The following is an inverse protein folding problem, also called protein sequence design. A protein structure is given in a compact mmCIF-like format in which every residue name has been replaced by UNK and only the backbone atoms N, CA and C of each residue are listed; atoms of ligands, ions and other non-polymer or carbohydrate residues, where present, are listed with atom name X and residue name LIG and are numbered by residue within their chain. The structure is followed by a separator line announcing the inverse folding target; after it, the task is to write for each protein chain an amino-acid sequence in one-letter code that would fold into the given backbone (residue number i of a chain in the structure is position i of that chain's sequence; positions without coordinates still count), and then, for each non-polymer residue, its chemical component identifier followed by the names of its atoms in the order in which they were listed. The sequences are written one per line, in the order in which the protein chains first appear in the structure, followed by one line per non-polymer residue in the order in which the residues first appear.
data_IF_291750569255
#
_entry.id   IF_291750569255
#
_cell.length_a   1.000
_cell.length_b   1.000
_cell.length_c   1.000
_cell.angle_alpha   90.00
_cell.angle_beta   90.00
_cell.angle_gamma   90.00
#
_symmetry.space_group_name_H-M   'P 1'
#
loop_
_entity.id
_entity.type
_entity.pdbx_description
1 polymer ?
#
# COMPACT_ATOMS: atom_id res chain seq x y z
N UNK A 1 -61.97 20.46 65.11
CA UNK A 1 -62.72 21.49 63.96
C UNK A 1 -63.05 21.14 62.54
N UNK A 2 -64.04 20.49 62.28
CA UNK A 2 -64.57 20.91 60.99
C UNK A 2 -64.58 20.24 60.62
N UNK A 3 -64.56 19.15 59.33
CA UNK A 3 -66.32 19.20 59.45
C UNK A 3 -66.34 18.66 57.82
N UNK A 4 -66.34 17.83 57.16
CA UNK A 4 -67.25 16.95 55.95
C UNK A 4 -66.46 17.46 54.60
N UNK A 5 -66.42 16.32 53.64
CA UNK A 5 -67.48 15.58 53.40
C UNK A 5 -68.03 15.72 52.24
N UNK A 6 -67.66 15.47 50.57
CA UNK A 6 -68.20 14.63 49.53
C UNK A 6 -69.00 16.05 48.62
N UNK A 7 -69.50 16.05 47.77
CA UNK A 7 -69.31 15.14 46.48
C UNK A 7 -69.80 15.57 44.94
N UNK A 8 -69.76 15.08 43.84
CA UNK A 8 -70.28 14.88 42.74
C UNK A 8 -70.79 16.24 42.01
N UNK A 9 -70.92 15.78 40.68
CA UNK A 9 -71.57 15.12 39.71
C UNK A 9 -71.22 15.73 38.39
N UNK A 10 -70.70 15.61 37.32
CA UNK A 10 -71.17 15.26 35.84
C UNK A 10 -71.62 16.51 34.99
N UNK A 11 -70.83 17.35 34.01
CA UNK A 11 -71.37 16.53 32.57
C UNK A 11 -70.46 17.43 31.71
N UNK A 12 -70.13 16.47 30.37
CA UNK A 12 -69.50 16.94 29.02
C UNK A 12 -69.27 17.69 28.96
N UNK A 13 -68.82 17.95 27.62
CA UNK A 13 -68.86 18.82 26.14
C UNK A 13 -67.59 20.00 26.20
N UNK A 14 -66.54 20.20 25.91
CA UNK A 14 -66.11 19.34 24.57
C UNK A 14 -65.27 20.28 23.82
N UNK A 15 -63.71 20.77 23.88
CA UNK A 15 -63.31 21.52 23.15
C UNK A 15 -61.63 21.39 22.51
N UNK A 16 -61.60 20.45 21.79
CA UNK A 16 -59.81 20.19 21.47
C UNK A 16 -59.23 20.96 20.79
N UNK A 17 -58.03 21.52 21.67
CA UNK A 17 -57.24 22.74 21.65
C UNK A 17 -55.72 22.34 21.59
N UNK A 18 -55.08 22.01 20.60
CA UNK A 18 -54.37 21.61 20.29
C UNK A 18 -52.79 21.96 21.49
N UNK A 19 -52.31 20.70 21.60
CA UNK A 19 -50.94 20.70 22.40
C UNK A 19 -50.37 20.80 21.74
N UNK A 20 -49.06 21.83 21.12
CA UNK A 20 -47.96 21.63 21.33
C UNK A 20 -47.10 20.42 21.40
N UNK A 21 -46.97 19.88 20.65
CA UNK A 21 -46.12 18.30 21.19
C UNK A 21 -44.77 18.54 21.03
N UNK A 22 -43.84 19.49 21.69
CA UNK A 22 -41.77 18.53 21.57
C UNK A 22 -41.77 17.62 21.75
N UNK A 23 -41.80 17.26 20.30
CA UNK A 23 -40.91 16.34 19.73
C UNK A 23 -39.32 16.51 20.03
N UNK A 24 -39.09 15.98 20.97
CA UNK A 24 -37.73 15.55 21.62
C UNK A 24 -37.03 14.42 20.00
N UNK A 25 -36.79 15.50 19.54
CA UNK A 25 -36.12 14.84 18.34
C UNK A 25 -34.20 14.32 18.91
N UNK A 26 -34.50 13.39 19.72
CA UNK A 26 -33.33 12.36 20.02
C UNK A 26 -32.78 12.12 18.54
N UNK A 27 -31.48 13.40 18.00
CA UNK A 27 -30.64 13.16 17.93
C UNK A 27 -30.08 12.37 18.04
N UNK A 28 -29.93 11.13 17.49
CA UNK A 28 -29.05 9.77 17.85
C UNK A 28 -27.88 10.16 16.63
N UNK A 29 -26.97 10.99 16.96
CA UNK A 29 -25.60 10.79 16.54
C UNK A 29 -25.30 9.44 17.06
N UNK A 30 -25.53 8.85 15.92
CA UNK A 30 -24.45 7.07 16.37
C UNK A 30 -23.20 6.93 17.07
N UNK A 31 -23.10 6.89 17.80
CA UNK A 31 -22.31 6.25 18.79
C UNK A 31 -22.34 4.92 18.28
N UNK A 32 -21.43 5.40 17.02
CA UNK A 32 -21.19 3.68 16.78
C UNK A 32 -19.87 3.79 16.13
N UNK A 33 -19.44 2.58 17.63
CA UNK A 33 -18.55 1.75 17.44
C UNK A 33 -16.65 2.37 17.71
N UNK A 34 -16.60 2.48 18.80
CA UNK A 34 -15.10 2.25 19.36
C UNK A 34 -14.95 1.13 20.15
N UNK A 35 -15.82 0.33 19.85
CA UNK A 35 -15.43 -1.48 20.54
C UNK A 35 -15.02 -2.17 19.73
N UNK A 36 -15.93 -2.04 18.12
CA UNK A 36 -15.86 -3.63 17.32
C UNK A 36 -14.58 -3.36 16.82
N UNK A 37 -14.57 -4.62 16.83
CA UNK A 37 -12.98 -5.11 16.19
C UNK A 37 -12.90 -5.56 15.02
N UNK A 38 -11.94 -5.34 13.87
CA UNK A 38 -12.55 -5.49 12.73
C UNK A 38 -11.05 -6.86 12.23
N UNK A 39 -11.29 -8.02 11.63
CA UNK A 39 -9.84 -8.75 11.24
C UNK A 39 -9.77 -8.38 9.49
N UNK A 40 -8.33 -7.94 9.41
CA UNK A 40 -7.88 -7.74 8.59
C UNK A 40 -6.85 -8.69 8.19
N UNK A 41 -7.18 -9.69 7.11
CA UNK A 41 -6.50 -10.65 6.31
C UNK A 41 -6.74 -10.86 5.14
N UNK A 42 -5.43 -11.14 4.27
CA UNK A 42 -5.56 -11.61 3.05
C UNK A 42 -6.15 -12.61 2.82
N UNK A 43 -7.26 -12.82 1.49
CA UNK A 43 -7.78 -13.72 1.35
C UNK A 43 -7.62 -14.80 -0.30
N UNK A 44 -6.67 -15.34 -0.35
CA UNK A 44 -5.19 -15.70 -1.43
C UNK A 44 -6.34 -17.03 -2.00
N UNK A 45 -7.11 -16.50 -3.21
CA UNK A 45 -7.83 -17.52 -4.06
C UNK A 45 -7.12 -18.34 -5.27
N UNK A 46 -6.49 -19.53 -4.87
CA UNK A 46 -5.79 -20.04 -5.71
C UNK A 46 -6.06 -19.64 -7.65
N UNK A 47 -4.98 -19.61 -8.24
CA UNK A 47 -5.00 -19.77 -9.86
C UNK A 47 -5.56 -18.38 -9.82
N UNK A 48 -5.62 -17.91 -9.15
CA UNK A 48 -6.09 -16.35 -9.31
C UNK A 48 -5.02 -15.06 -9.79
N UNK A 49 -5.10 -14.38 -10.87
CA UNK A 49 -4.44 -13.56 -10.98
C UNK A 49 -5.05 -12.44 -10.24
N UNK A 50 -4.19 -10.90 -9.35
CA UNK A 50 -4.57 -10.25 -8.92
C UNK A 50 -3.27 -9.04 -9.63
N UNK A 51 -4.72 -8.24 -10.26
CA UNK A 51 -3.59 -6.66 -11.04
C UNK A 51 -3.50 -5.66 -10.35
N UNK A 52 -2.49 -5.02 -10.61
CA UNK A 52 -2.62 -3.25 -9.92
C UNK A 52 -1.86 -2.82 -11.23
N UNK A 53 -2.52 -1.43 -11.20
CA UNK A 53 -1.61 -0.25 -11.79
C UNK A 53 -0.98 0.57 -10.68
N UNK A 54 0.52 0.96 -11.08
CA UNK A 54 0.97 1.95 -10.53
C UNK A 54 1.54 2.88 -11.08
N UNK A 55 1.17 4.12 -10.40
CA UNK A 55 1.96 5.66 -11.03
C UNK A 55 3.02 6.03 -10.01
N UNK A 56 3.94 6.57 -10.76
CA UNK A 56 5.31 7.07 -9.82
C UNK A 56 5.35 8.22 -10.26
N UNK A 57 5.90 9.59 -9.11
CA UNK A 57 6.23 11.00 -10.15
C UNK A 57 7.36 11.43 -8.71
N UNK A 58 8.55 11.20 -9.41
CA UNK A 58 9.14 11.81 -8.24
C UNK A 58 10.24 13.27 -9.41
N UNK A 59 10.72 14.27 -8.18
CA UNK A 59 11.83 15.42 -8.76
C UNK A 59 12.47 15.24 -7.96
N UNK A 60 13.34 15.53 -8.62
CA UNK A 60 14.80 16.04 -7.10
C UNK A 60 15.26 16.91 -8.09
N UNK A 61 15.84 17.78 -6.52
CA UNK A 61 16.28 18.81 -6.98
C UNK A 61 17.57 18.54 -6.08
N UNK A 62 18.70 19.34 -7.14
CA UNK A 62 20.23 18.66 -6.19
C UNK A 62 21.06 19.94 -6.55
N UNK A 63 21.65 20.38 -5.57
CA UNK A 63 22.42 21.27 -5.38
C UNK A 63 24.21 20.48 -4.89
N UNK A 64 25.17 20.48 -6.01
CA UNK A 64 26.38 20.52 -5.45
C UNK A 64 27.61 21.13 -6.60
N UNK A 65 28.84 21.18 -6.01
CA UNK A 65 29.58 21.65 -6.46
C UNK A 65 29.35 23.80 -7.51
N UNK A 66 28.31 24.23 -6.68
CA UNK A 66 27.62 25.56 -7.17
C UNK A 66 27.09 25.07 -8.59
N UNK A 67 27.09 24.11 -8.90
CA UNK A 67 25.86 23.64 -9.80
C UNK A 67 24.40 23.15 -9.36
N UNK A 68 23.17 23.72 -9.41
CA UNK A 68 21.66 23.20 -9.74
C UNK A 68 21.49 22.03 -10.78
N UNK A 69 20.60 21.10 -10.58
CA UNK A 69 20.45 19.86 -11.74
C UNK A 69 18.36 19.83 -10.82
N UNK A 70 17.70 19.67 -11.70
CA UNK A 70 16.24 19.28 -11.34
C UNK A 70 16.25 17.82 -12.66
N UNK A 71 15.54 17.35 -11.55
CA UNK A 71 15.64 16.01 -12.48
C UNK A 71 13.87 14.94 -11.79
N UNK A 72 13.04 15.25 -13.27
CA UNK A 72 12.09 14.43 -13.28
C UNK A 72 12.08 13.06 -13.90
N UNK A 73 10.58 12.34 -13.32
CA UNK A 73 10.63 10.99 -13.55
C UNK A 73 9.10 10.49 -13.37
N UNK A 74 8.65 10.13 -14.17
CA UNK A 74 7.57 9.33 -14.04
C UNK A 74 7.21 8.08 -14.79
N UNK A 75 6.66 6.99 -13.49
CA UNK A 75 6.26 5.47 -14.08
C UNK A 75 5.31 5.63 -14.08
N UNK A 76 4.49 4.68 -14.75
CA UNK A 76 3.30 3.69 -15.04
C UNK A 76 3.54 2.77 -15.03
N UNK A 77 3.41 1.20 -14.41
CA UNK A 77 3.41 0.10 -13.86
C UNK A 77 2.37 -0.72 -13.67
N UNK A 78 1.99 -1.44 -15.03
CA UNK A 78 1.02 -2.36 -14.59
C UNK A 78 1.37 -3.70 -14.13
N UNK A 79 1.26 -4.66 -13.31
CA UNK A 79 2.05 -5.68 -12.52
C UNK A 79 0.60 -6.25 -11.90
N UNK A 80 0.95 -7.82 -11.65
CA UNK A 80 0.28 -8.86 -11.17
C UNK A 80 0.87 -9.91 -10.42
N UNK A 81 0.38 -10.32 -9.59
CA UNK A 81 0.42 -11.54 -8.75
C UNK A 81 -0.27 -12.55 -8.98
N UNK A 82 0.02 -13.80 -9.52
CA UNK A 82 -0.53 -15.09 -9.51
C UNK A 82 -0.52 -15.62 -8.24
N UNK A 83 -1.45 -16.25 -7.92
CA UNK A 83 -1.78 -17.27 -6.88
C UNK A 83 -1.66 -18.85 -7.10
N UNK A 84 -0.24 -19.12 -6.72
CA UNK A 84 0.32 -20.84 -7.59
C UNK A 84 -0.39 -21.78 -6.30
N UNK A 85 -0.13 -21.12 -4.97
CA UNK A 85 -0.34 -21.98 -4.09
C UNK A 85 -1.17 -21.65 -2.65
N UNK A 86 -2.05 -22.07 -1.58
CA UNK A 86 -2.87 -21.76 -0.47
C UNK A 86 -2.45 -22.70 0.74
N UNK A 87 -1.69 -22.32 1.18
CA UNK A 87 -1.60 -23.97 2.47
C UNK A 87 -2.86 -23.78 3.57
N UNK A 88 -3.31 -24.86 4.36
CA UNK A 88 -3.99 -25.00 4.97
C UNK A 88 -4.07 -23.73 6.36
N UNK A 89 -3.25 -23.04 6.31
CA UNK A 89 -3.15 -22.00 7.15
C UNK A 89 -3.22 -20.65 6.55
N UNK A 90 -3.76 -20.18 5.74
CA UNK A 90 -3.83 -19.31 4.84
C UNK A 90 -2.63 -18.54 3.77
N UNK A 91 -1.76 -19.47 4.36
CA UNK A 91 -0.38 -18.46 3.55
C UNK A 91 -0.59 -18.86 2.18
N UNK A 92 0.27 -18.45 0.98
CA UNK A 92 0.29 -18.52 0.39
C UNK A 92 1.90 -18.27 -0.69
N UNK A 93 1.78 -19.26 -1.80
CA UNK A 93 2.59 -18.33 -3.07
C UNK A 93 2.68 -17.94 -3.94
N UNK A 94 2.87 -16.65 -4.27
CA UNK A 94 2.70 -15.91 -5.16
C UNK A 94 3.64 -15.56 -6.10
N UNK A 95 3.60 -15.59 -7.04
CA UNK A 95 4.62 -15.43 -8.21
C UNK A 95 4.14 -13.60 -9.23
N UNK A 96 5.00 -13.09 -9.13
CA UNK A 96 5.15 -11.55 -9.27
C UNK A 96 5.69 -11.13 -10.70
N UNK A 97 4.69 -11.12 -11.42
CA UNK A 97 5.18 -9.79 -12.65
C UNK A 97 4.81 -8.95 -12.97
N UNK A 98 5.74 -8.22 -13.76
CA UNK A 98 5.38 -6.37 -14.87
C UNK A 98 4.83 -7.16 -16.03
N UNK A 99 3.77 -6.86 -16.23
CA UNK A 99 3.04 -6.51 -17.35
C UNK A 99 3.25 -5.79 -18.31
N UNK A 100 3.50 -4.38 -17.76
CA UNK A 100 3.39 -3.25 -18.90
C UNK A 100 4.76 -2.30 -17.70
N UNK A 101 5.30 -1.35 -18.77
CA UNK A 101 5.82 0.01 -18.00
C UNK A 101 5.84 0.91 -18.72
N UNK A 102 5.38 2.27 -18.49
CA UNK A 102 5.83 4.09 -19.26
C UNK A 102 6.81 4.14 -18.64
N UNK A 103 7.56 4.83 -18.78
CA UNK A 103 8.59 5.49 -17.67
C UNK A 103 8.83 6.88 -18.98
N UNK A 104 9.34 8.26 -17.94
CA UNK A 104 9.90 9.11 -18.68
C UNK A 104 10.63 9.66 -17.76
N UNK A 105 11.98 10.26 -18.24
CA UNK A 105 12.85 10.75 -17.37
C UNK A 105 13.26 12.38 -18.42
N UNK A 106 13.59 13.23 -17.40
CA UNK A 106 14.20 14.48 -17.51
C UNK A 106 15.43 15.05 -16.88
N UNK A 107 16.38 15.87 -17.31
CA UNK A 107 16.90 16.37 -16.43
C UNK A 107 17.14 18.07 -16.76
N UNK A 108 16.92 18.59 -16.49
CA UNK A 108 16.74 20.41 -16.11
C UNK A 108 15.99 20.47 -17.44
N UNK A 109 15.80 22.25 -18.31
CA UNK A 109 15.19 21.66 -19.58
C UNK A 109 15.76 21.08 -20.71
N UNK A 110 16.01 19.18 -20.35
CA UNK A 110 16.18 18.67 -21.63
C UNK A 110 15.20 18.02 -22.12
N UNK A 111 15.38 17.44 -23.40
CA UNK A 111 14.55 16.68 -23.56
C UNK A 111 14.19 15.12 -22.91
N UNK A 112 12.93 14.91 -22.75
CA UNK A 112 12.69 13.74 -21.87
C UNK A 112 13.08 12.39 -22.76
N UNK A 113 13.56 11.56 -22.15
CA UNK A 113 13.85 9.88 -22.60
C UNK A 113 12.51 9.06 -22.23
N UNK A 114 12.47 8.77 -23.23
CA UNK A 114 10.40 8.00 -22.84
C UNK A 114 10.51 6.05 -23.12
N UNK A 115 10.38 5.78 -22.52
CA UNK A 115 9.71 4.24 -22.46
C UNK A 115 8.78 3.58 -22.74
N UNK A 116 7.75 2.73 -23.48
CA UNK A 116 6.76 2.41 -23.14
C UNK A 116 6.89 0.72 -24.22
N UNK A 117 6.98 -0.29 -22.77
CA UNK A 117 7.10 -1.33 -23.04
C UNK A 117 6.05 -2.32 -24.24
N UNK A 118 4.97 -1.46 -24.35
CA UNK A 118 3.65 -1.64 -25.55
C UNK A 118 4.64 -1.58 -26.88
N UNK A 119 5.22 -0.28 -27.08
CA UNK A 119 5.91 -0.12 -28.29
C UNK A 119 6.85 -0.34 -28.77
N UNK A 120 8.07 -0.78 -27.67
CA UNK A 120 9.42 -1.83 -28.31
C UNK A 120 9.32 -2.27 -26.71
N UNK A 121 10.51 -3.54 -27.39
CA UNK A 121 11.27 -3.97 -26.32
C UNK A 121 12.79 -3.73 -25.73
N UNK A 122 13.46 -2.87 -27.08
CA UNK A 122 14.53 -2.18 -26.46
C UNK A 122 14.38 -0.76 -25.66
N UNK A 123 14.68 -0.87 -24.14
CA UNK A 123 14.68 0.22 -23.30
C UNK A 123 16.01 0.79 -23.33
N UNK A 124 15.78 2.47 -23.92
CA UNK A 124 16.66 3.21 -23.39
C UNK A 124 17.98 2.75 -22.63
N UNK A 125 19.11 2.73 -22.25
CA UNK A 125 20.34 2.70 -21.48
C UNK A 125 20.04 2.77 -19.93
N UNK A 126 19.36 3.88 -19.80
CA UNK A 126 18.84 4.35 -18.47
C UNK A 126 17.67 3.30 -17.77
N UNK A 127 17.25 2.37 -18.88
CA UNK A 127 15.80 1.95 -18.18
C UNK A 127 16.07 0.31 -18.70
N UNK A 128 17.52 0.08 -19.15
CA UNK A 128 18.16 -1.52 -19.24
C UNK A 128 17.12 -2.51 -18.38
N UNK A 129 17.75 -2.04 -16.85
CA UNK A 129 17.15 -2.79 -15.83
C UNK A 129 15.77 -3.34 -15.72
N UNK A 130 14.83 -2.77 -16.53
CA UNK A 130 13.42 -3.27 -16.25
C UNK A 130 13.04 -4.63 -17.21
N UNK A 131 13.53 -4.44 -18.37
CA UNK A 131 13.27 -5.46 -19.36
C UNK A 131 13.16 -6.57 -19.00
N UNK A 132 14.04 -7.15 -18.53
CA UNK A 132 14.25 -8.23 -17.95
C UNK A 132 12.76 -8.70 -17.04
N UNK A 133 12.30 -7.84 -16.65
CA UNK A 133 11.20 -8.06 -15.61
C UNK A 133 10.04 -8.23 -15.85
N UNK A 134 9.82 -7.89 -17.27
CA UNK A 134 8.28 -7.55 -18.17
C UNK A 134 8.15 -8.91 -18.79
N UNK A 135 6.59 -8.97 -18.92
CA UNK A 135 5.81 -10.12 -18.99
C UNK A 135 6.32 -11.75 -18.75
N UNK A 136 7.46 -12.17 -17.63
CA UNK A 136 7.35 -13.21 -16.94
C UNK A 136 7.54 -13.01 -15.76
N UNK A 137 6.89 -14.01 -15.13
CA UNK A 137 7.69 -13.74 -13.22
C UNK A 137 8.67 -14.11 -13.17
N UNK A 138 9.07 -12.76 -12.46
CA UNK A 138 10.84 -12.35 -11.76
C UNK A 138 11.23 -12.69 -10.54
N UNK A 139 9.84 -13.14 -9.57
CA UNK A 139 10.32 -13.40 -7.99
C UNK A 139 8.94 -13.95 -7.53
N UNK A 140 9.26 -15.31 -6.99
CA UNK A 140 8.38 -16.30 -6.50
C UNK A 140 8.64 -15.98 -4.58
N UNK A 141 7.54 -15.37 -3.83
CA UNK A 141 7.28 -15.13 -2.64
C UNK A 141 6.25 -16.33 -1.63
N UNK A 142 6.82 -16.70 -0.62
CA UNK A 142 5.83 -17.24 0.51
C UNK A 142 4.95 -15.81 1.31
N UNK A 143 3.94 -15.62 1.82
CA UNK A 143 3.30 -15.11 2.31
C UNK A 143 2.03 -15.24 2.85
N UNK A 144 2.89 -14.88 4.35
CA UNK A 144 1.28 -15.22 5.50
C UNK A 144 -0.25 -14.46 5.26
N UNK A 145 -1.36 -14.91 5.95
CA UNK A 145 -2.72 -14.14 5.85
C UNK A 145 -2.37 -12.58 6.11
N UNK A 146 -1.23 -12.31 6.73
CA UNK A 146 -0.90 -10.51 7.49
C UNK A 146 -0.22 -10.13 6.28
N UNK A 147 0.42 -10.58 5.10
CA UNK A 147 0.86 -9.83 4.17
C UNK A 147 2.74 -9.98 4.40
N UNK A 148 3.03 -10.89 5.74
CA UNK A 148 4.31 -11.05 6.03
C UNK A 148 4.51 -12.02 4.98
N UNK A 149 6.19 -11.87 4.37
CA UNK A 149 7.01 -12.10 3.75
C UNK A 149 7.77 -13.22 4.55
N UNK A 150 7.47 -14.55 3.94
CA UNK A 150 8.16 -15.69 4.97
C UNK A 150 9.33 -16.66 3.97
N UNK A 151 9.79 -16.20 2.42
CA UNK A 151 10.49 -16.95 1.77
C UNK A 151 10.69 -15.91 0.46
N UNK A 152 11.55 -15.54 -0.48
CA UNK A 152 11.93 -15.10 -1.48
C UNK A 152 12.53 -16.18 -2.34
N UNK A 153 12.12 -16.38 -3.38
CA UNK A 153 13.09 -16.97 -4.55
C UNK A 153 13.14 -15.68 -5.76
N UNK A 154 14.01 -15.39 -6.46
CA UNK A 154 14.19 -14.78 -7.80
C UNK A 154 14.22 -15.62 -8.29
N UNK A 155 13.53 -15.44 -9.83
CA UNK A 155 13.50 -16.30 -10.76
C UNK A 155 14.32 -16.06 -12.36
N UNK A 156 14.72 -16.52 -13.02
CA UNK A 156 14.70 -18.49 -12.81
C UNK A 156 15.21 -19.45 -12.00
N UNK A 157 16.33 -18.37 -11.14
CA UNK A 157 17.14 -19.48 -10.19
C UNK A 157 16.19 -20.09 -9.02
N UNK A 158 16.59 -21.24 -9.25
CA UNK A 158 15.92 -22.44 -8.31
C UNK A 158 16.16 -22.09 -6.14
N UNK A 159 17.41 -21.27 -6.08
CA UNK A 159 17.27 -21.27 -4.55
C UNK A 159 16.56 -20.33 -3.74
N UNK A 160 15.58 -20.52 -3.28
CA UNK A 160 14.87 -20.19 -2.45
C UNK A 160 16.14 -19.82 -0.79
N UNK A 161 15.45 -17.95 -0.45
CA UNK A 161 16.46 -17.48 0.41
C UNK A 161 15.75 -16.99 1.66
N UNK A 162 15.85 -17.60 2.65
CA UNK A 162 14.80 -17.24 3.82
C UNK A 162 14.74 -15.82 4.06
N UNK A 163 13.92 -15.33 4.02
CA UNK A 163 13.31 -13.90 4.51
C UNK A 163 12.97 -13.91 6.20
N UNK A 164 13.50 -12.93 6.76
CA UNK A 164 13.79 -12.64 8.19
C UNK A 164 12.61 -11.64 8.51
N UNK A 165 12.42 -11.40 9.55
CA UNK A 165 11.81 -10.52 10.40
C UNK A 165 12.54 -8.91 9.72
N UNK A 166 13.90 -8.90 10.03
CA UNK A 166 14.93 -7.83 9.67
C UNK A 166 14.49 -7.34 8.15
N UNK A 167 14.55 -7.72 7.14
CA UNK A 167 14.70 -8.09 5.48
C UNK A 167 13.18 -8.11 4.55
N UNK A 168 12.38 -8.67 5.55
CA UNK A 168 10.36 -8.89 4.74
C UNK A 168 10.00 -7.55 4.56
N UNK A 169 9.96 -6.22 5.49
CA UNK A 169 9.29 -5.04 4.95
C UNK A 169 10.16 -4.43 4.29
N UNK A 170 11.52 -4.36 3.37
CA UNK A 170 11.82 -4.09 2.57
C UNK A 170 11.68 -4.24 1.37
N UNK A 171 11.07 -5.67 1.26
CA UNK A 171 10.74 -6.17 -0.35
C UNK A 171 9.49 -5.91 -0.63
N UNK A 172 8.23 -4.84 0.17
CA UNK A 172 7.42 -4.23 -0.33
C UNK A 172 6.26 -5.33 -0.63
N UNK A 173 6.10 -6.44 -0.96
CA UNK A 173 5.20 -7.57 -1.46
C UNK A 173 3.67 -6.98 -1.17
N UNK A 174 3.79 -7.07 0.41
CA UNK A 174 2.31 -6.51 0.17
C UNK A 174 2.16 -5.70 1.55
N UNK A 175 1.22 -5.10 1.77
CA UNK A 175 0.94 -4.35 2.95
C UNK A 175 0.82 -4.96 4.24
N UNK A 176 1.68 -4.60 5.20
CA UNK A 176 1.36 -5.66 6.55
C UNK A 176 0.44 -5.51 7.29
N UNK A 177 -0.17 -6.59 7.19
CA UNK A 177 -1.63 -6.13 8.22
C UNK A 177 -1.71 -6.73 9.93
N UNK A 178 -2.93 -6.20 10.58
CA UNK A 178 -2.18 -6.57 11.92
C UNK A 178 -2.81 -8.38 12.85
N UNK A 179 -1.65 -8.51 13.19
CA UNK A 179 -1.88 -10.37 13.51
C UNK A 179 -3.06 -10.29 14.46
N UNK A 180 -3.71 -9.44 15.25
CA UNK A 180 -4.93 -9.96 15.91
C UNK A 180 -5.98 -8.40 15.51
N UNK A 181 -7.32 -8.40 15.64
CA UNK A 181 -8.49 -8.31 15.63
C UNK A 181 -8.40 -6.48 15.76
N UNK A 182 -8.40 -5.26 14.95
CA UNK A 182 -8.00 -4.23 15.86
C UNK A 182 -9.68 -3.25 15.42
N UNK A 183 -9.20 -2.58 16.44
CA UNK A 183 -10.40 -1.46 16.61
C UNK A 183 -9.98 -0.22 15.55
N UNK A 184 -11.05 0.79 15.70
CA UNK A 184 -10.89 1.85 14.94
C UNK A 184 -9.63 3.08 15.84
N UNK A 185 -8.53 3.30 15.58
CA UNK A 185 -8.05 3.96 16.26
C UNK A 185 -6.61 3.65 16.50
N UNK A 186 -6.84 1.76 16.47
CA UNK A 186 -6.06 0.86 16.82
C UNK A 186 -4.36 0.77 15.67
N UNK A 187 -3.31 1.24 16.11
CA UNK A 187 -2.05 0.98 15.67
C UNK A 187 -1.71 -0.80 15.83
N UNK A 188 -0.76 -0.65 14.67
CA UNK A 188 0.26 -1.46 14.72
C UNK A 188 1.86 -1.15 13.97
N UNK A 189 2.72 -1.63 14.33
CA UNK A 189 3.89 -1.50 13.49
C UNK A 189 5.08 -2.97 13.10
N UNK A 190 5.39 -2.00 11.69
CA UNK A 190 6.16 -2.90 11.19
C UNK A 190 7.75 -2.64 11.28
N UNK A 191 8.88 -3.03 11.64
CA UNK A 191 10.19 -2.65 11.61
C UNK A 191 10.93 -3.67 10.95
N UNK A 192 11.96 -3.20 9.87
CA UNK A 192 12.79 -3.87 9.58
C UNK A 192 14.44 -2.79 9.33
N UNK A 193 14.83 -3.71 8.77
CA UNK A 193 16.45 -2.79 8.61
C UNK A 193 16.83 -2.72 7.01
N UNK A 194 17.26 -1.48 6.92
CA UNK A 194 18.22 -1.23 5.75
C UNK A 194 19.26 -0.91 5.95
N UNK A 195 20.39 -0.95 5.10
CA UNK A 195 21.79 -0.79 5.08
C UNK A 195 22.21 0.53 4.79
N UNK A 196 22.65 1.56 5.16
CA UNK A 196 23.63 2.77 4.54
C UNK A 196 25.34 2.40 4.38
N UNK A 197 26.00 2.76 3.82
CA UNK A 197 26.95 3.03 3.40
C UNK A 197 27.70 3.85 4.95
N UNK A 198 28.66 3.77 4.98
CA UNK A 198 29.35 4.78 6.41
C UNK A 198 30.73 4.83 5.61
N UNK A 199 31.37 3.87 5.27
CA UNK A 199 32.41 4.29 4.33
C UNK A 199 32.63 3.06 3.49
N UNK A 200 33.71 2.72 2.52
CA UNK A 200 33.78 1.95 1.66
C UNK A 200 33.80 0.42 1.87
N UNK A 201 34.31 0.39 3.57
CA UNK A 201 34.35 -0.86 3.70
C UNK A 201 32.98 -1.46 4.61
N UNK A 202 32.34 -0.63 5.33
CA UNK A 202 31.58 -0.28 6.73
C UNK A 202 30.12 -0.03 5.89
N UNK A 203 29.39 -1.09 6.21
CA UNK A 203 27.80 -0.78 6.27
C UNK A 203 27.47 -0.43 7.46
N UNK A 204 26.49 0.32 7.89
CA UNK A 204 25.70 -0.26 8.95
C UNK A 204 24.35 -0.11 8.69
N UNK A 205 23.67 -1.09 9.44
CA UNK A 205 22.15 -0.97 9.85
C UNK A 205 21.69 -0.20 10.05
N UNK A 206 20.44 0.31 10.01
CA UNK A 206 19.48 1.39 9.88
C UNK A 206 17.88 0.89 10.04
N UNK A 207 17.53 0.57 11.54
CA UNK A 207 16.15 0.40 11.39
C UNK A 207 14.87 0.90 11.18
N UNK A 208 14.45 1.04 10.50
CA UNK A 208 12.93 1.53 9.31
C UNK A 208 11.47 0.84 10.50
N UNK A 209 10.54 2.16 10.63
CA UNK A 209 9.37 1.78 11.08
C UNK A 209 8.38 2.37 10.39
N UNK A 210 7.75 1.57 10.20
CA UNK A 210 6.32 1.60 9.70
C UNK A 210 5.03 1.22 10.65
N UNK A 211 4.70 2.45 11.02
CA UNK A 211 3.11 2.78 11.90
C UNK A 211 2.27 2.49 10.87
N UNK A 212 1.12 1.81 11.02
CA UNK A 212 -0.29 2.11 10.72
C UNK A 212 -1.17 2.05 11.54
N UNK A 213 -2.38 2.73 11.70
CA UNK A 213 -3.32 3.17 12.18
C UNK A 213 -4.53 2.92 11.68
N UNK A 214 -5.66 2.14 12.05
CA UNK A 214 -7.14 1.79 11.35
C UNK A 214 -7.95 3.56 11.67
N UNK A 215 -7.89 3.94 10.83
CA UNK A 215 -8.91 5.26 10.54
C UNK A 215 -10.06 5.37 10.19
N UNK A 216 -10.58 4.73 10.00
CA UNK A 216 -12.01 4.59 9.50
C UNK A 216 -12.78 2.76 8.82
N UNK A 217 -13.53 2.35 9.09
CA UNK A 217 -14.20 1.16 8.32
C UNK A 217 -15.28 1.78 7.52
N UNK A 218 -15.88 1.67 6.25
CA UNK A 218 -16.81 2.09 5.69
C UNK A 218 -17.74 0.73 5.00
N UNK A 219 -18.72 0.31 5.14
CA UNK A 219 -18.79 -1.55 4.86
C UNK A 219 -18.14 -2.38 5.07
N UNK A 220 -16.97 -2.24 3.90
CA UNK A 220 -16.33 -3.96 3.85
C UNK A 220 -15.15 -3.27 3.64
N UNK A 221 -14.83 -1.86 3.60
CA UNK A 221 -13.63 -0.95 3.34
C UNK A 221 -13.09 0.09 4.84
N UNK A 222 -11.36 -1.02 4.61
CA UNK A 222 -10.85 -0.07 5.92
C UNK A 222 -10.00 0.62 5.38
N UNK A 223 -9.96 1.84 6.08
CA UNK A 223 -9.12 3.01 5.24
C UNK A 223 -7.82 2.92 6.64
N UNK A 224 -6.55 2.55 5.94
CA UNK A 224 -5.18 2.61 7.11
C UNK A 224 -4.65 3.94 6.53
N UNK A 225 -4.15 4.71 7.98
CA UNK A 225 -2.98 5.53 7.74
C UNK A 225 -1.76 4.73 7.80
N UNK A 226 -0.19 5.38 7.22
CA UNK A 226 0.74 4.78 7.05
C UNK A 226 1.70 5.87 7.27
N UNK A 227 2.64 5.96 8.01
CA UNK A 227 3.73 6.43 8.66
C UNK A 227 4.86 5.53 9.04
N UNK A 228 5.55 6.65 8.28
CA UNK A 228 7.40 6.15 8.22
C UNK A 228 8.57 6.58 8.34
N UNK A 229 9.24 6.00 9.52
CA UNK A 229 10.41 6.79 10.19
C UNK A 229 11.46 5.91 10.42
N UNK A 230 12.75 6.31 10.18
CA UNK A 230 14.19 6.16 10.58
C UNK A 230 14.15 6.04 12.32
N UNK A 231 14.20 4.86 13.15
CA UNK A 231 14.30 4.68 14.36
C UNK A 231 16.22 5.03 14.92
N UNK A 232 16.98 3.77 13.59
CA UNK A 232 17.81 4.50 14.32
C UNK A 232 18.56 6.14 14.35
N UNK A 233 19.33 6.64 15.48
CA UNK A 233 20.16 8.14 15.15
C UNK A 233 20.75 7.90 13.89
N UNK A 234 20.91 9.19 13.13
CA UNK A 234 21.17 9.18 12.08
C UNK A 234 21.68 10.75 12.10
N UNK A 235 22.97 11.49 11.85
CA UNK A 235 23.82 12.23 12.23
C UNK A 235 24.52 13.32 11.39
N UNK A 236 24.80 12.11 10.25
CA UNK A 236 25.54 12.86 8.97
C UNK A 236 24.68 13.19 8.18
N UNK A 237 24.48 13.97 6.98
CA UNK A 237 24.29 14.44 6.11
C UNK A 237 23.79 13.52 5.15
N UNK A 238 25.49 12.85 4.63
CA UNK A 238 25.80 11.64 3.81
C UNK A 238 24.92 10.22 4.16
N UNK A 239 24.86 10.09 5.58
CA UNK A 239 23.98 8.86 6.03
C UNK A 239 22.42 9.35 5.82
N UNK A 240 21.98 10.24 5.80
CA UNK A 240 20.78 10.95 5.68
C UNK A 240 20.05 11.08 4.37
N UNK A 241 20.90 11.22 3.03
CA UNK A 241 20.47 11.16 1.72
C UNK A 241 20.49 9.91 1.72
N UNK A 242 21.30 8.72 1.82
CA UNK A 242 20.66 7.39 1.45
C UNK A 242 19.79 6.88 1.96
N UNK A 243 18.75 7.86 2.76
CA UNK A 243 17.33 7.13 3.29
C UNK A 243 16.40 8.21 2.94
N UNK A 244 16.86 9.20 2.27
CA UNK A 244 15.72 10.18 1.40
C UNK A 244 14.43 9.74 0.65
N UNK A 245 14.70 8.72 0.13
CA UNK A 245 13.34 7.65 -0.56
C UNK A 245 12.74 6.92 0.18
N UNK A 246 12.96 6.54 1.73
CA UNK A 246 12.55 5.44 2.92
C UNK A 246 11.93 5.97 3.39
N UNK A 247 11.17 7.14 3.48
CA UNK A 247 10.00 6.77 4.93
C UNK A 247 9.20 7.95 3.66
N UNK A 248 8.44 7.49 3.23
CA UNK A 248 6.69 7.89 2.70
C UNK A 248 6.16 7.19 3.54
N UNK A 249 5.13 8.30 3.81
CA UNK A 249 3.41 8.09 4.36
C UNK A 249 2.55 8.73 3.40
N UNK A 250 0.92 7.52 3.67
CA UNK A 250 -0.07 7.67 2.65
C UNK A 250 -0.94 7.07 3.69
N UNK A 251 -1.69 6.22 2.64
CA UNK A 251 -2.98 5.52 3.05
C UNK A 251 -3.48 4.62 2.18
N UNK A 252 -3.67 3.72 2.75
CA UNK A 252 -4.23 2.18 2.40
C UNK A 252 -5.50 2.09 2.07
N UNK A 253 -6.43 1.38 1.20
CA UNK A 253 -7.70 1.27 1.17
C UNK A 253 -7.57 -0.26 1.07
N UNK A 254 -8.32 -0.88 1.90
CA UNK A 254 -8.27 -2.31 2.04
C UNK A 254 -10.01 -2.70 2.39
N UNK A 255 -10.08 -4.24 1.26
CA UNK A 255 -11.35 -4.41 1.25
C UNK A 255 -10.97 -5.92 2.24
N UNK A 256 -12.05 -5.76 3.24
CA UNK A 256 -12.35 -6.60 4.64
C UNK A 256 -12.69 -8.00 3.84
N UNK A 257 -13.57 -7.95 3.10
CA UNK A 257 -14.30 -9.25 2.99
C UNK A 257 -13.87 -10.09 1.93
N UNK A 258 -13.06 -9.00 0.48
CA UNK A 258 -12.11 -9.72 -0.27
C UNK A 258 -11.16 -10.03 -0.06
N UNK A 259 -10.15 -9.58 1.06
CA UNK A 259 -9.10 -9.76 2.14
C UNK A 259 -8.14 -9.24 0.67
N UNK A 260 -8.11 -8.32 0.09
CA UNK A 260 -7.31 -7.68 -1.02
C UNK A 260 -7.18 -6.09 -0.78
N UNK A 261 -6.08 -5.55 -0.91
CA UNK A 261 -5.86 -4.40 -1.15
C UNK A 261 -6.48 -3.31 -2.45
N UNK A 262 -7.29 -2.43 -2.08
CA UNK A 262 -7.81 -1.75 -3.44
C UNK A 262 -7.10 -0.63 -3.68
N UNK A 263 -6.14 0.26 -2.73
CA UNK A 263 -5.74 0.82 -3.29
C UNK A 263 -4.40 1.37 -2.07
N UNK A 264 -3.13 1.72 -2.63
CA UNK A 264 -1.97 2.70 -1.72
C UNK A 264 -1.72 3.77 -2.44
N UNK A 265 -1.76 4.84 -1.57
CA UNK A 265 -1.63 6.19 -2.09
C UNK A 265 -0.09 6.64 -0.96
N UNK A 266 0.91 6.72 -1.70
CA UNK A 266 1.96 7.69 -0.76
C UNK A 266 2.35 8.87 -1.41
N UNK A 267 3.01 9.45 -0.39
CA UNK A 267 3.97 10.46 -0.91
C UNK A 267 4.88 11.19 -0.21
N UNK A 268 5.90 11.22 -0.36
CA UNK A 268 7.40 12.49 0.01
C UNK A 268 7.53 13.63 -0.43
N UNK A 269 8.24 14.19 0.80
CA UNK A 269 8.84 15.66 0.37
C UNK A 269 10.35 15.93 1.81
N UNK A 270 11.02 15.98 1.41
CA UNK A 270 12.38 15.43 1.80
C UNK A 270 13.63 16.17 1.08
N UNK A 271 14.24 17.19 2.11
CA UNK A 271 15.76 17.83 1.80
C UNK A 271 16.46 17.86 2.70
N UNK A 272 17.62 16.89 2.07
CA UNK A 272 18.87 17.19 2.88
C UNK A 272 20.20 18.18 2.70
N UNK A 273 20.57 18.98 3.90
CA UNK A 273 21.70 19.79 3.59
C UNK A 273 23.25 18.84 3.82
N UNK A 274 23.55 19.83 3.24
CA UNK A 274 25.04 19.31 3.73
C UNK A 274 25.99 18.23 3.32
N UNK A 275 25.23 17.27 2.16
CA UNK A 275 25.38 15.85 2.07
C UNK A 275 26.79 15.74 1.10
N UNK A 276 26.48 16.93 0.49
CA UNK A 276 28.09 16.97 -0.32
C UNK A 276 29.13 17.87 -0.19
N UNK A 277 29.31 18.32 1.43
CA UNK A 277 29.57 19.43 1.91
C UNK A 277 28.78 20.70 2.18
N UNK A 278 29.56 21.65 2.71
CA UNK A 278 28.54 22.96 3.19
C UNK A 278 27.55 23.84 2.52
N UNK A 279 27.66 23.78 1.27
CA UNK A 279 26.87 24.07 0.13
C UNK A 279 26.11 23.41 -0.62
N UNK A 280 25.67 22.26 -0.27
CA UNK A 280 24.71 21.14 -1.25
C UNK A 280 23.85 20.43 -0.29
N UNK A 281 22.94 20.54 -1.69
CA UNK A 281 21.62 19.99 -0.86
C UNK A 281 21.20 18.64 -1.96
N UNK A 282 20.30 17.95 -1.32
CA UNK A 282 19.26 17.00 -2.14
C UNK A 282 17.81 16.91 -1.86
N UNK A 283 16.76 17.43 -2.62
CA UNK A 283 15.00 17.31 -2.23
C UNK A 283 14.53 16.64 -3.16
N UNK A 284 13.82 15.30 -2.35
CA UNK A 284 13.64 14.85 -2.95
C UNK A 284 12.13 14.48 -2.73
N UNK A 285 11.17 15.08 -4.01
CA UNK A 285 9.58 14.79 -3.81
C UNK A 285 9.14 13.26 -4.62
N UNK A 286 8.24 12.81 -4.08
CA UNK A 286 7.94 11.64 -4.81
C UNK A 286 6.35 11.44 -4.36
N UNK A 287 5.32 11.19 -5.06
CA UNK A 287 4.31 10.74 -5.17
C UNK A 287 3.74 9.18 -6.08
N UNK A 288 3.18 8.13 -5.48
CA UNK A 288 3.24 7.11 -5.84
C UNK A 288 1.20 6.15 -5.26
N UNK A 289 0.67 6.24 -6.85
CA UNK A 289 -0.72 5.82 -6.30
C UNK A 289 -0.84 4.41 -6.98
N UNK A 290 -1.23 3.46 -6.32
CA UNK A 290 -1.19 1.74 -6.26
C UNK A 290 -2.62 1.69 -6.08
N UNK A 291 -3.32 0.99 -7.78
CA UNK A 291 -4.76 0.45 -7.56
C UNK A 291 -5.43 -0.47 -8.09
N UNK A 292 -6.01 -1.44 -7.73
CA UNK A 292 -6.63 -2.89 -7.77
C UNK A 292 -7.01 -2.31 -9.36
N UNK A 293 -6.76 -3.23 -10.11
CA UNK A 293 -7.22 -3.20 -11.44
C UNK A 293 -8.44 -4.77 -11.45
N UNK A 294 -9.77 -4.27 -11.82
CA UNK A 294 -10.60 -5.23 -11.76
C UNK A 294 -10.18 -6.04 -13.03
N UNK A 295 -10.18 -7.84 -12.45
CA UNK A 295 -10.13 -8.31 -14.04
C UNK A 295 -12.48 -8.29 -14.32
N UNK A 296 -12.47 -8.11 -14.86
CA UNK A 296 -13.45 -8.34 -15.75
C UNK A 296 -13.55 -10.18 -15.76
N UNK A 297 -14.62 -10.66 -15.64
CA UNK A 297 -14.87 -11.73 -14.95
C UNK A 297 -14.77 -12.75 -16.32
N UNK A 298 -13.49 -12.60 -17.71
CA UNK A 298 -14.25 -13.91 -18.42
C UNK A 298 -14.12 -15.00 -17.93
N UNK A 299 -15.34 -15.81 -18.24
CA UNK A 299 -15.32 -17.43 -17.54
C UNK A 299 -14.13 -18.40 -18.06
N UNK A 300 -14.88 -19.53 -17.64
CA UNK A 300 -13.72 -21.14 -18.32
C UNK A 300 -13.41 -20.96 -19.72
N UNK A 301 -11.77 -21.10 -19.00
CA UNK A 301 -10.45 -21.18 -20.64
C UNK A 301 -11.30 -22.52 -20.62
N UNK A 302 -12.06 -22.97 -21.95
CA UNK A 302 -12.27 -23.97 -22.32
C UNK A 302 -11.33 -24.71 -23.16
N UNK A 303 -10.29 -25.67 -22.99
CA UNK A 303 -9.20 -26.37 -23.08
C UNK A 303 -9.64 -26.47 -24.75
N UNK A 304 -8.77 -26.22 -25.67
CA UNK A 304 -9.23 -26.84 -27.12
C UNK A 304 -8.27 -28.22 -26.68
N UNK A 305 -9.10 -29.06 -26.78
CA UNK A 305 -8.34 -30.39 -27.07
C UNK A 305 -8.83 -30.51 -28.73
N UNK A 306 -8.28 -30.70 -29.62
CA UNK A 306 -8.30 -31.21 -31.03
C UNK A 306 -7.27 -31.26 -31.89
N UNK A 307 -6.18 -32.28 -31.84
CA UNK A 307 -5.64 -32.66 -32.90
C UNK A 307 -5.75 -33.92 -33.43
N UNK A 308 -6.47 -33.53 -34.68
CA UNK A 308 -6.87 -34.89 -35.36
C UNK A 308 -5.99 -34.65 -36.48
N UNK A 309 -5.33 -35.95 -36.49
CA UNK A 309 -5.05 -36.65 -37.84
C UNK A 309 -4.53 -35.72 -39.11
N UNK A 310 -3.02 -35.83 -38.99
CA UNK A 310 -2.59 -36.22 -40.72
C UNK A 310 -2.46 -37.34 -41.05
N UNK A 311 -2.93 -38.15 -42.13
CA UNK A 311 -2.89 -38.88 -42.69
C UNK A 311 -2.15 -37.87 -44.27
N UNK A 312 -0.97 -38.49 -44.32
CA UNK A 312 -0.48 -38.73 -45.82
C UNK A 312 0.60 -39.48 -45.89
#
# INVERSE_FOLDING_TARGET
MHIFDGPRQRVCMGFVASAVFFVATSTHIAADDASQRYTLQYKFLAAKNVAYSVENTSEVELHQGGAEQHIEHSELTDKHYKVVSTDLNGSCVLELSIDRVRMSAAVDDGEAIKFDSQETKDAPPEFEGITDTIGQPHIRVKVSPVGEVLSVQQLPEEKEQPVTAKNAGKLDVLVRLPDEPVAMGDIWKERFEDEIIVDEQLRKAVTIQRTYTLKSVDGNRATIQLETSVITPIREPEQEAQLIQKTPSGTIVFDIERGLLLSRETSLDRKVVGFSGPNSFIRNITTRHERYVESESTGPIQQARDVKGIQR
#
